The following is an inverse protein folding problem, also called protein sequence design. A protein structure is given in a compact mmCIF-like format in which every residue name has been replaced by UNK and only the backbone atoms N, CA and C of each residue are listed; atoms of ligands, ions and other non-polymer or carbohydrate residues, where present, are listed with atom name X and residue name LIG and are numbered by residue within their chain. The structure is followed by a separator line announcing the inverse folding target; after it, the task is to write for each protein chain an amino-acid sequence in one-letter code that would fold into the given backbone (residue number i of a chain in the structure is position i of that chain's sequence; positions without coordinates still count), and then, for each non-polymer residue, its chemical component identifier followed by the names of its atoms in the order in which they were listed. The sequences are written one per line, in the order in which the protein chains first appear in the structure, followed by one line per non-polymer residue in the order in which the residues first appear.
data_IF_368895367494
#
_entry.id   IF_368895367494
#
_cell.length_a   1.000
_cell.length_b   1.000
_cell.length_c   1.000
_cell.angle_alpha   90.00
_cell.angle_beta   90.00
_cell.angle_gamma   90.00
#
_symmetry.space_group_name_H-M   'P 1'
#
loop_
_entity.id
_entity.type
_entity.pdbx_description
1 polymer ?
#
# COMPACT_ATOMS: atom_id res chain seq x y z
N UNK A 1 23.75 -32.48 18.19
CA UNK A 1 23.49 -31.61 16.83
C UNK A 1 22.47 -33.19 15.82
N UNK A 2 21.44 -33.20 15.41
CA UNK A 2 20.53 -34.44 14.67
C UNK A 2 21.26 -33.72 13.29
N UNK A 3 21.57 -34.84 13.02
CA UNK A 3 21.70 -34.80 11.85
C UNK A 3 20.68 -35.50 10.57
N UNK A 4 19.61 -34.59 10.12
CA UNK A 4 18.94 -34.78 9.38
C UNK A 4 19.46 -35.92 8.25
N UNK A 5 19.34 -37.47 8.37
CA UNK A 5 19.56 -38.26 7.03
C UNK A 5 18.15 -38.65 5.96
N UNK A 6 17.62 -37.47 5.43
CA UNK A 6 16.99 -37.71 4.41
C UNK A 6 16.98 -37.44 2.60
N UNK A 7 15.81 -37.51 2.16
CA UNK A 7 16.76 -37.97 0.50
C UNK A 7 17.04 -36.52 0.26
N UNK A 8 17.88 -36.25 -0.73
CA UNK A 8 18.16 -35.00 -1.03
C UNK A 8 17.73 -34.45 -2.04
N UNK A 9 17.32 -32.95 -1.52
CA UNK A 9 15.59 -32.33 -2.29
C UNK A 9 16.26 -31.91 -3.13
N UNK A 10 15.87 -32.15 -4.53
CA UNK A 10 16.42 -31.54 -5.82
C UNK A 10 15.47 -30.67 -6.03
N UNK A 11 15.62 -29.33 -6.03
CA UNK A 11 15.08 -28.25 -6.96
C UNK A 11 14.40 -28.67 -7.88
N UNK A 12 12.94 -28.47 -8.04
CA UNK A 12 12.67 -28.95 -9.77
C UNK A 12 11.79 -27.34 -10.04
N UNK A 13 12.52 -27.07 -11.40
CA UNK A 13 11.63 -25.68 -11.79
C UNK A 13 10.27 -26.04 -12.23
N UNK A 14 9.36 -25.07 -11.92
CA UNK A 14 8.00 -25.38 -13.12
C UNK A 14 8.06 -25.09 -14.71
N UNK A 15 7.43 -25.59 -14.71
CA UNK A 15 6.92 -25.89 -16.24
C UNK A 15 6.09 -24.59 -16.48
N UNK A 16 6.38 -23.44 -16.85
CA UNK A 16 5.51 -22.36 -17.50
C UNK A 16 5.33 -21.87 -19.00
N UNK A 17 4.06 -22.05 -18.82
CA UNK A 17 3.40 -21.46 -19.90
C UNK A 17 3.45 -20.30 -20.58
N UNK A 18 3.33 -19.98 -22.18
CA UNK A 18 3.21 -19.04 -22.63
C UNK A 18 2.22 -17.71 -21.60
N UNK A 19 2.82 -16.69 -21.19
CA UNK A 19 2.39 -15.50 -20.35
C UNK A 19 2.11 -15.95 -18.89
N UNK A 20 2.74 -16.93 -18.25
CA UNK A 20 2.86 -17.50 -17.01
C UNK A 20 4.22 -17.02 -16.38
N UNK A 21 4.43 -16.60 -15.39
CA UNK A 21 5.65 -15.69 -14.66
C UNK A 21 5.96 -16.09 -13.33
N UNK A 22 6.74 -16.50 -13.41
CA UNK A 22 7.75 -17.00 -12.14
C UNK A 22 7.34 -16.38 -11.12
N UNK A 23 6.92 -16.82 -9.88
CA UNK A 23 6.37 -15.94 -8.46
C UNK A 23 7.51 -16.12 -7.38
N UNK A 24 8.11 -14.99 -6.62
CA UNK A 24 8.64 -15.08 -5.40
C UNK A 24 7.98 -14.51 -4.73
N UNK A 25 7.68 -14.92 -3.22
CA UNK A 25 6.99 -15.17 -2.03
C UNK A 25 7.88 -13.87 -1.29
N UNK A 26 7.37 -13.10 -0.78
CA UNK A 26 7.63 -12.97 0.30
C UNK A 26 7.00 -12.14 1.87
N UNK A 27 7.25 -12.74 2.75
CA UNK A 27 6.59 -12.75 4.01
C UNK A 27 7.52 -11.55 4.69
N UNK A 28 6.26 -10.66 4.84
CA UNK A 28 7.03 -9.48 6.13
C UNK A 28 5.88 -9.63 6.85
N UNK A 29 6.56 -9.02 8.38
CA UNK A 29 6.10 -9.15 9.38
C UNK A 29 7.24 -7.78 10.23
N UNK A 30 6.31 -7.44 11.24
CA UNK A 30 7.36 -6.70 12.43
C UNK A 30 7.42 -7.52 13.50
N UNK A 31 8.81 -7.10 13.91
CA UNK A 31 9.18 -8.66 15.38
C UNK A 31 9.48 -7.21 16.19
N UNK A 32 9.66 -7.19 17.57
CA UNK A 32 10.28 -6.41 18.83
C UNK A 32 11.64 -7.79 19.58
N UNK A 33 12.27 -6.95 19.71
CA UNK A 33 13.56 -7.76 19.85
C UNK A 33 14.28 -6.76 21.45
N UNK A 34 14.54 -7.56 22.54
CA UNK A 34 14.88 -6.46 24.03
C UNK A 34 16.39 -5.83 23.53
N UNK A 35 16.79 -5.18 24.17
CA UNK A 35 18.35 -4.78 23.64
C UNK A 35 19.42 -6.27 23.73
N UNK A 36 19.28 -6.73 24.51
CA UNK A 36 20.11 -7.83 24.49
C UNK A 36 20.08 -8.64 23.38
N UNK A 37 18.56 -9.03 23.05
CA UNK A 37 18.82 -10.23 21.92
C UNK A 37 19.20 -10.31 20.45
N UNK A 38 19.79 -8.76 20.63
CA UNK A 38 20.35 -8.05 19.16
C UNK A 38 21.94 -9.28 19.27
N UNK A 39 21.82 -9.56 17.64
CA UNK A 39 23.39 -9.80 17.22
C UNK A 39 24.23 -8.70 16.71
N UNK A 40 24.90 -8.03 16.73
CA UNK A 40 25.18 -6.74 15.88
C UNK A 40 25.95 -7.46 14.69
N UNK A 41 26.32 -8.19 14.07
CA UNK A 41 27.08 -8.67 12.98
C UNK A 41 26.57 -9.92 11.94
N UNK A 42 26.35 -9.77 10.91
CA UNK A 42 25.42 -10.62 9.55
C UNK A 42 26.77 -10.03 8.09
N UNK A 43 27.02 -10.62 7.56
CA UNK A 43 27.55 -10.64 6.09
C UNK A 43 26.23 -10.22 5.11
N UNK A 44 26.30 -9.05 4.92
CA UNK A 44 25.01 -8.75 3.69
C UNK A 44 25.27 -7.55 2.92
N UNK A 45 24.68 -7.85 2.30
CA UNK A 45 25.25 -6.96 0.83
C UNK A 45 23.95 -5.94 0.66
N UNK A 46 22.89 -6.32 0.87
CA UNK A 46 21.83 -5.77 0.85
C UNK A 46 20.41 -6.04 1.42
N UNK A 47 20.08 -4.92 2.10
CA UNK A 47 18.87 -5.40 3.45
C UNK A 47 17.21 -4.19 3.31
N UNK A 48 16.49 -4.81 3.13
CA UNK A 48 15.49 -3.73 2.93
C UNK A 48 14.92 -3.53 4.51
N UNK A 49 15.42 -4.73 5.70
CA UNK A 49 14.85 -4.30 6.79
C UNK A 49 15.31 -2.84 7.74
N UNK A 50 13.89 -2.54 8.25
CA UNK A 50 14.41 -1.10 8.93
C UNK A 50 14.50 -1.76 10.88
N UNK A 51 15.39 -0.97 11.23
CA UNK A 51 15.13 -0.83 12.92
C UNK A 51 15.21 0.14 13.50
N UNK A 52 13.87 0.36 14.64
CA UNK A 52 13.58 1.56 14.76
C UNK A 52 13.92 1.43 16.84
N UNK A 53 14.41 2.21 17.20
CA UNK A 53 14.26 2.22 18.90
C UNK A 53 13.37 3.15 19.21
N UNK A 54 12.35 3.06 19.46
CA UNK A 54 10.96 3.62 20.32
C UNK A 54 11.78 3.58 21.28
N UNK A 55 11.05 5.23 21.81
CA UNK A 55 11.41 5.56 23.80
C UNK A 55 11.65 7.31 23.76
N UNK A 56 11.27 7.66 24.84
CA UNK A 56 11.06 8.51 25.31
C UNK A 56 12.12 10.01 24.72
N UNK A 57 13.55 9.40 24.53
CA UNK A 57 14.52 9.85 23.53
C UNK A 57 15.12 9.29 22.28
N UNK A 58 13.79 8.55 21.70
CA UNK A 58 14.25 7.38 20.71
C UNK A 58 13.12 7.94 19.57
N UNK A 59 13.34 6.70 18.40
CA UNK A 59 12.82 6.48 17.51
C UNK A 59 11.14 7.18 17.45
N UNK A 60 10.28 7.60 16.16
CA UNK A 60 9.37 7.60 16.27
C UNK A 60 8.64 6.52 16.36
N UNK A 61 8.03 6.25 16.57
CA UNK A 61 6.72 4.36 16.14
C UNK A 61 6.83 5.08 14.52
N UNK A 62 6.87 3.36 14.26
CA UNK A 62 6.53 2.63 12.99
C UNK A 62 5.33 3.16 11.99
N UNK A 63 5.42 3.71 10.96
CA UNK A 63 4.74 4.30 10.07
C UNK A 63 4.22 4.21 8.89
N UNK A 64 2.70 4.23 8.05
CA UNK A 64 2.89 4.09 6.75
C UNK A 64 4.32 4.35 5.87
N UNK A 65 4.56 5.55 6.37
CA UNK A 65 5.71 5.83 5.67
C UNK A 65 7.11 5.46 5.77
N UNK A 66 7.23 5.13 6.55
CA UNK A 66 8.65 4.27 7.19
C UNK A 66 8.16 2.49 5.92
N UNK A 67 6.94 2.16 6.15
CA UNK A 67 6.81 0.94 5.07
C UNK A 67 7.00 1.11 4.04
N UNK A 68 6.40 2.05 3.08
CA UNK A 68 6.51 2.55 1.92
C UNK A 68 7.69 2.54 1.80
N UNK A 69 8.62 3.70 2.43
CA UNK A 69 9.93 3.77 1.90
C UNK A 69 10.87 2.27 2.03
N UNK A 70 10.61 1.85 3.39
CA UNK A 70 11.12 -0.28 3.07
C UNK A 70 11.17 -0.49 1.75
N UNK A 71 10.16 -0.83 1.39
CA UNK A 71 9.37 -1.33 0.13
C UNK A 71 9.89 -1.16 -1.10
N UNK A 72 10.08 0.40 -1.13
CA UNK A 72 11.22 0.96 -2.47
C UNK A 72 11.95 0.21 -2.42
N UNK A 73 12.92 -0.17 -0.95
CA UNK A 73 14.36 -0.72 -1.28
C UNK A 73 14.21 -2.12 -1.56
N UNK A 74 13.08 -2.72 -0.48
CA UNK A 74 12.58 -4.10 -1.60
C UNK A 74 12.23 -4.75 -2.67
N UNK A 75 11.87 -3.76 -3.19
CA UNK A 75 11.64 -4.04 -5.11
C UNK A 75 12.49 -3.63 -5.64
N UNK A 76 13.86 -2.77 -5.46
CA UNK A 76 14.92 -2.60 -5.92
C UNK A 76 15.64 -4.03 -5.96
N UNK A 77 16.09 -4.46 -4.74
CA UNK A 77 16.50 -5.11 -4.45
C UNK A 77 16.28 -6.72 -4.55
N UNK A 78 14.87 -7.23 -5.21
CA UNK A 78 14.14 -7.73 -5.81
C UNK A 78 14.41 -7.83 -6.83
N UNK A 79 14.68 -6.72 -8.07
CA UNK A 79 14.28 -6.19 -9.45
C UNK A 79 15.77 -6.80 -9.60
N UNK A 80 17.00 -6.73 -9.15
CA UNK A 80 18.26 -6.70 -8.68
C UNK A 80 18.90 -8.06 -9.16
N UNK A 81 18.39 -8.45 -7.91
CA UNK A 81 18.66 -10.01 -7.52
C UNK A 81 17.96 -10.97 -8.22
N UNK A 82 16.49 -10.80 -9.22
CA UNK A 82 15.93 -11.47 -9.66
C UNK A 82 16.09 -11.38 -11.47
N UNK A 83 16.00 -9.96 -11.53
CA UNK A 83 15.88 -9.63 -12.83
C UNK A 83 14.50 -9.52 -13.48
N UNK A 84 14.19 -9.61 -14.77
CA UNK A 84 13.03 -9.68 -15.64
C UNK A 84 12.26 -10.81 -15.51
N UNK A 85 11.05 -10.62 -15.44
CA UNK A 85 10.50 -12.17 -15.42
C UNK A 85 10.18 -12.46 -14.33
N UNK A 86 10.65 -12.24 -13.62
CA UNK A 86 10.38 -12.49 -12.18
C UNK A 86 9.33 -11.88 -11.39
N UNK A 87 8.34 -12.39 -10.70
CA UNK A 87 7.31 -11.40 -10.03
C UNK A 87 7.35 -11.46 -8.50
N UNK A 88 7.25 -10.55 -7.97
CA UNK A 88 7.39 -10.71 -6.62
C UNK A 88 5.83 -10.45 -5.82
N UNK A 89 6.09 -11.18 -4.96
CA UNK A 89 4.73 -11.88 -4.14
C UNK A 89 4.86 -11.24 -2.83
N UNK A 90 4.59 -9.86 -2.43
CA UNK A 90 4.29 -9.42 -1.07
C UNK A 90 3.23 -9.93 -0.40
N UNK A 91 3.70 -10.60 0.82
CA UNK A 91 2.53 -11.03 1.96
C UNK A 91 2.82 -10.44 2.84
N UNK A 92 1.91 -9.35 3.68
CA UNK A 92 1.70 -8.67 4.87
C UNK A 92 0.63 -8.97 5.61
N UNK A 93 0.60 -8.99 7.08
CA UNK A 93 -0.32 -9.09 8.14
C UNK A 93 -1.47 -8.01 7.82
N UNK A 94 -2.63 -7.75 8.49
CA UNK A 94 -3.39 -6.60 8.55
C UNK A 94 -3.22 -5.41 9.44
N UNK A 95 -1.62 -4.74 9.83
CA UNK A 95 -1.67 -3.90 10.49
C UNK A 95 -2.48 -2.87 10.36
N UNK A 96 -2.61 -1.87 11.29
CA UNK A 96 -3.12 -0.45 10.86
C UNK A 96 -2.59 0.40 9.98
N UNK A 97 -0.74 -0.01 9.95
CA UNK A 97 -0.13 0.65 8.91
C UNK A 97 -0.47 0.43 7.58
N UNK A 98 -0.84 -1.08 7.41
CA UNK A 98 -0.84 -1.35 5.82
C UNK A 98 -2.62 -0.83 5.36
N UNK A 99 -3.05 -0.34 6.24
CA UNK A 99 -4.56 0.14 5.77
C UNK A 99 -4.66 2.02 5.70
N UNK A 100 -3.66 2.45 5.52
CA UNK A 100 -3.15 3.96 5.82
C UNK A 100 -3.86 4.22 4.45
N UNK A 101 -4.19 5.41 4.52
CA UNK A 101 -5.21 5.85 3.32
C UNK A 101 -4.06 6.86 2.92
N UNK A 102 -3.69 7.99 2.00
CA UNK A 102 -3.01 8.96 1.39
C UNK A 102 -3.37 9.92 1.70
N UNK A 103 -2.91 10.91 2.58
CA UNK A 103 -3.64 12.03 2.57
C UNK A 103 -4.46 12.81 1.89
N UNK A 104 -4.81 12.52 0.64
CA UNK A 104 -5.69 13.07 -0.50
C UNK A 104 -6.48 12.17 -0.76
N UNK A 105 -6.25 10.85 -0.03
CA UNK A 105 -7.84 9.83 -0.65
C UNK A 105 -8.89 10.32 -0.54
N UNK A 106 -9.91 9.61 -0.88
CA UNK A 106 -10.95 9.89 -1.21
C UNK A 106 -12.00 9.20 0.16
N UNK A 107 -12.21 10.11 1.10
CA UNK A 107 -13.24 9.70 2.03
C UNK A 107 -14.44 10.51 2.30
N UNK A 108 -15.25 10.24 2.06
CA UNK A 108 -16.35 11.09 2.06
C UNK A 108 -16.73 11.67 3.67
N UNK A 109 -16.83 10.63 4.75
CA UNK A 109 -16.93 11.16 5.42
C UNK A 109 -16.38 12.24 6.54
N UNK A 110 -15.12 12.73 5.51
CA UNK A 110 -14.51 14.29 6.05
C UNK A 110 -15.08 14.84 5.30
N UNK A 111 -15.46 14.82 4.13
CA UNK A 111 -16.26 16.06 3.28
C UNK A 111 -17.40 17.01 4.03
N UNK A 112 -17.94 18.13 3.66
CA UNK A 112 -18.46 18.78 4.21
C UNK A 112 -19.63 18.76 3.02
N UNK A 113 -20.76 18.83 3.42
CA UNK A 113 -21.64 19.06 2.15
C UNK A 113 -21.54 19.82 1.18
N UNK A 114 -21.96 21.44 1.33
CA UNK A 114 -21.02 21.98 0.51
C UNK A 114 -19.27 22.25 0.15
N UNK A 115 -19.48 22.35 -0.52
CA UNK A 115 -17.81 23.31 -1.66
C UNK A 115 -17.09 24.51 -0.23
N UNK A 116 -15.89 24.15 -0.09
CA UNK A 116 -15.29 25.15 0.11
C UNK A 116 -14.78 24.46 1.77
N UNK A 117 -14.52 25.25 2.52
CA UNK A 117 -14.64 25.42 4.02
C UNK A 117 -13.55 24.43 4.76
N UNK A 118 -13.34 24.45 6.04
CA UNK A 118 -12.23 23.55 6.64
C UNK A 118 -12.35 21.93 6.51
N UNK A 119 -12.25 21.65 5.33
CA UNK A 119 -12.00 20.19 4.28
C UNK A 119 -10.64 19.99 3.21
N UNK A 120 -10.13 19.22 3.54
CA UNK A 120 -9.11 18.59 2.96
C UNK A 120 -9.44 18.48 1.42
N UNK A 121 -8.09 18.90 0.60
CA UNK A 121 -8.18 18.75 -0.69
C UNK A 121 -7.86 17.04 -1.19
N UNK A 122 -8.92 16.38 -1.82
CA UNK A 122 -8.94 14.79 -1.85
C UNK A 122 -8.58 14.76 -3.61
N UNK A 123 -7.60 13.84 -3.81
CA UNK A 123 -7.36 13.42 -5.31
C UNK A 123 -8.41 12.93 -6.10
N UNK A 124 -8.78 13.37 -7.45
CA UNK A 124 -9.38 12.75 -8.42
C UNK A 124 -9.72 11.81 -8.69
N UNK A 125 -10.93 11.17 -8.65
CA UNK A 125 -10.98 9.68 -8.90
C UNK A 125 -11.67 9.78 -10.45
N UNK A 126 -11.93 8.17 -10.21
CA UNK A 126 -13.01 8.01 -11.35
C UNK A 126 -14.18 7.33 -10.80
N UNK A 127 -15.63 7.87 -12.00
CA UNK A 127 -16.68 6.79 -11.30
C UNK A 127 -16.69 5.89 -11.36
N UNK A 128 -17.21 4.88 -10.41
CA UNK A 128 -16.80 3.20 -10.29
C UNK A 128 -18.32 2.89 -11.40
N UNK A 129 -17.99 1.50 -11.81
CA UNK A 129 -19.35 0.95 -12.79
C UNK A 129 -20.37 0.38 -11.46
N UNK A 130 -20.26 1.09 -10.71
CA UNK A 130 -21.17 0.96 -9.24
C UNK A 130 -22.67 1.51 -9.54
N UNK A 131 -21.97 3.09 -10.06
CA UNK A 131 -23.10 3.98 -10.25
C UNK A 131 -23.66 3.79 -10.69
N UNK A 132 -25.50 4.47 -10.15
CA UNK A 132 -26.73 3.81 -10.70
C UNK A 132 -27.14 4.62 -11.93
N UNK A 133 -26.13 5.52 -12.93
CA UNK A 133 -26.17 5.92 -14.06
C UNK A 133 -25.17 5.44 -14.84
N UNK A 134 -25.19 4.66 -15.60
CA UNK A 134 -24.23 4.10 -16.69
C UNK A 134 -23.56 5.15 -17.39
N UNK A 135 -24.56 6.43 -17.55
CA UNK A 135 -23.39 7.24 -18.42
C UNK A 135 -22.28 8.11 -18.08
N UNK A 136 -22.17 7.90 -16.95
CA UNK A 136 -21.06 8.48 -15.97
C UNK A 136 -20.09 7.46 -15.99
N UNK A 137 -20.12 6.41 -16.18
CA UNK A 137 -18.55 5.43 -15.81
C UNK A 137 -18.09 5.30 -16.22
N UNK A 138 -16.72 5.56 -15.88
CA UNK A 138 -15.27 5.12 -16.05
C UNK A 138 -14.85 6.78 -16.21
N UNK A 139 -16.31 7.74 -16.52
CA UNK A 139 -15.74 9.33 -16.15
C UNK A 139 -14.59 9.72 -14.84
N UNK A 140 -14.24 10.84 -15.74
CA UNK A 140 -13.31 11.38 -14.41
C UNK A 140 -13.77 12.17 -13.46
N UNK A 141 -13.77 11.92 -12.15
CA UNK A 141 -14.96 12.80 -11.42
C UNK A 141 -13.31 13.63 -10.56
N UNK A 142 -13.65 14.87 -10.63
CA UNK A 142 -13.14 15.78 -10.10
C UNK A 142 -13.15 16.04 -8.51
N UNK A 143 -12.04 16.55 -8.02
CA UNK A 143 -12.92 16.42 -6.54
C UNK A 143 -12.30 17.59 -5.81
N UNK A 144 -11.92 18.87 -6.99
CA UNK A 144 -11.64 20.19 -6.67
C UNK A 144 -12.44 20.60 -8.02
N UNK A 145 -13.17 22.32 -7.03
CA UNK A 145 -14.28 22.91 -8.18
C UNK A 145 -12.89 23.72 -9.04
N UNK A 146 -13.35 24.28 -9.97
CA UNK A 146 -12.62 25.15 -11.04
C UNK A 146 -11.94 26.60 -10.16
N UNK A 147 -12.22 26.87 -9.23
CA UNK A 147 -11.87 27.98 -8.36
C UNK A 147 -10.52 27.36 -7.58
N UNK A 148 -9.93 26.09 -7.37
CA UNK A 148 -9.60 25.23 -6.71
C UNK A 148 -9.94 25.02 -5.15
N UNK A 149 -11.48 25.16 -4.72
CA UNK A 149 -11.77 24.78 -3.65
C UNK A 149 -11.87 23.40 -3.67
N UNK A 150 -11.96 22.14 -2.45
CA UNK A 150 -12.71 21.45 -1.97
C UNK A 150 -13.86 21.30 -2.68
N UNK A 151 -14.16 20.10 -3.27
CA UNK A 151 -15.76 19.51 -3.77
C UNK A 151 -16.46 19.30 -2.41
N UNK A 152 -17.64 19.86 -1.96
CA UNK A 152 -18.89 18.95 -1.24
C UNK A 152 -19.08 17.85 -1.57
N UNK A 153 -19.89 16.87 -1.17
CA UNK A 153 -21.07 15.67 -1.04
C UNK A 153 -21.84 16.23 -2.35
N UNK A 154 -22.68 17.37 -1.94
CA UNK A 154 -23.68 17.68 -2.76
C UNK A 154 -23.00 17.73 -4.69
N UNK A 155 -21.86 18.62 -4.32
CA UNK A 155 -21.35 18.66 -5.63
C UNK A 155 -21.62 17.10 -6.70
N UNK A 156 -20.61 16.29 -6.11
CA UNK A 156 -20.13 15.27 -6.67
C UNK A 156 -20.96 14.22 -6.36
N UNK A 157 -22.16 14.06 -5.73
CA UNK A 157 -23.24 13.67 -5.96
C UNK A 157 -24.41 13.53 -6.75
N UNK A 158 -24.34 14.75 -7.03
CA UNK A 158 -25.29 15.44 -9.06
C UNK A 158 -24.47 15.45 -9.69
N UNK A 159 -22.83 15.67 -9.82
CA UNK A 159 -22.39 14.77 -11.39
C UNK A 159 -22.40 13.37 -11.17
N UNK A 160 -22.64 13.14 -10.14
CA UNK A 160 -22.66 11.87 -10.82
C UNK A 160 -24.46 10.88 -10.81
N UNK A 161 -25.09 11.51 -10.83
CA UNK A 161 -26.61 11.46 -11.35
C UNK A 161 -27.44 11.50 -10.08
N UNK A 162 -26.78 11.45 -8.79
CA UNK A 162 -28.14 11.20 -8.09
C UNK A 162 -29.23 12.44 -7.85
N UNK A 163 -30.15 12.24 -7.32
CA UNK A 163 -30.62 13.77 -6.88
C UNK A 163 -31.17 13.58 -5.12
N UNK A 164 -30.93 14.61 -5.01
CA UNK A 164 -30.41 15.42 -4.15
C UNK A 164 -31.80 16.30 -3.31
N UNK A 165 -33.01 16.27 -3.65
CA UNK A 165 -34.00 16.47 -3.18
C UNK A 165 -34.32 16.06 -1.93
N UNK A 166 -34.12 17.09 -1.09
CA UNK A 166 -34.50 17.11 0.49
C UNK A 166 -33.40 16.39 1.86
N UNK A 167 -32.04 16.78 0.87
CA UNK A 167 -31.21 16.38 1.60
C UNK A 167 -30.39 17.54 2.49
#
# INVERSE_FOLDING_TARGET
MVQFDGPELTKIEPDLRPCERRLKVYYHNECSFHANDNTNSAWIIKDARKIIYPGANGDAWWTHDNLLTQMQYAIQIHEEVCGPGVQALFIFDNSSAHATLPPDALRAFDMNKSNGGKQRKQQDTTIPHSNPDPTKWGLLQRMTTPTGEPKGLQAVLEERGFDLTGL
#
